data_IF_907590517500
#
_entry.id   IF_907590517500
#
_cell.length_a   1.000
_cell.length_b   1.000
_cell.length_c   1.000
_cell.angle_alpha   90.00
_cell.angle_beta   90.00
_cell.angle_gamma   90.00
#
_symmetry.space_group_name_H-M   'P 1'
#
loop_
_entity.id
_entity.type
_entity.pdbx_description
1 polymer ?
#
# COMPACT_ATOMS: atom_id res chain seq x y z
N UNK A 1 3.32 -2.58 22.52
CA UNK A 1 2.75 -1.60 23.41
C UNK A 1 2.36 -1.79 24.54
N UNK A 2 2.49 -1.49 25.48
CA UNK A 2 2.34 -2.27 26.68
C UNK A 2 0.53 -2.21 27.00
N UNK A 3 0.59 -2.52 28.06
CA UNK A 3 -1.34 -2.56 28.32
C UNK A 3 -1.60 -1.05 28.72
N UNK A 4 -0.74 -1.06 29.92
CA UNK A 4 -0.52 0.96 30.23
C UNK A 4 -0.24 1.78 29.60
N UNK A 5 0.28 1.80 28.55
CA UNK A 5 0.28 2.78 27.28
C UNK A 5 -0.65 2.84 26.21
N UNK A 6 -1.57 1.48 26.05
CA UNK A 6 -2.76 1.66 25.76
C UNK A 6 -4.15 2.62 26.26
N UNK A 7 -4.01 1.98 27.44
CA UNK A 7 -5.02 2.59 28.62
C UNK A 7 -4.72 4.09 28.59
N UNK A 8 -3.41 4.61 28.86
CA UNK A 8 -2.88 5.59 28.86
C UNK A 8 -3.51 7.09 27.20
N UNK A 9 -3.38 6.28 26.43
CA UNK A 9 -4.10 6.49 25.12
C UNK A 9 -5.07 6.96 24.59
N UNK A 10 -5.89 6.05 25.11
CA UNK A 10 -7.21 5.23 25.29
C UNK A 10 -8.34 6.97 26.06
N UNK A 11 -7.51 7.30 27.18
CA UNK A 11 -8.16 7.94 27.99
C UNK A 11 -7.68 9.05 27.57
N UNK A 12 -6.30 9.46 26.63
CA UNK A 12 -6.60 11.14 26.42
C UNK A 12 -6.61 11.10 24.92
N UNK A 13 -7.12 9.77 24.06
CA UNK A 13 -7.39 10.35 22.86
C UNK A 13 -8.90 10.23 23.01
N UNK A 14 -10.02 10.41 24.19
CA UNK A 14 -11.09 10.74 24.24
C UNK A 14 -12.21 9.77 23.80
N UNK A 15 -11.50 8.18 24.10
CA UNK A 15 -11.81 6.92 23.64
C UNK A 15 -11.48 6.51 22.36
N UNK A 16 -10.51 6.83 21.82
CA UNK A 16 -10.46 6.35 20.08
C UNK A 16 -9.77 5.32 20.38
N UNK A 17 -10.42 4.25 19.92
CA UNK A 17 -9.35 2.99 19.91
C UNK A 17 -7.97 2.36 18.57
N UNK A 18 -7.30 2.09 19.72
CA UNK A 18 -5.73 2.39 18.27
C UNK A 18 -5.76 1.30 17.59
N UNK A 19 -6.37 0.11 17.59
CA UNK A 19 -7.34 -0.69 16.11
C UNK A 19 -7.47 -0.12 15.02
N UNK A 20 -8.75 1.27 15.34
CA UNK A 20 -9.47 1.82 14.05
C UNK A 20 -8.19 2.40 13.41
N UNK A 21 -7.48 3.10 14.32
CA UNK A 21 -6.30 3.77 13.92
C UNK A 21 -5.35 3.15 12.64
N UNK A 22 -5.24 2.14 13.19
CA UNK A 22 -4.48 1.29 12.84
C UNK A 22 -4.96 0.92 11.30
N UNK A 23 -5.81 0.65 11.33
CA UNK A 23 -7.34 -0.11 10.28
C UNK A 23 -7.38 1.04 9.20
N UNK A 24 -7.50 2.41 9.56
CA UNK A 24 -7.45 3.63 8.78
C UNK A 24 -6.38 3.88 8.17
N UNK A 25 -4.91 4.05 8.70
CA UNK A 25 -3.57 3.92 8.42
C UNK A 25 -3.25 2.95 7.38
N UNK A 26 -3.19 1.61 7.41
CA UNK A 26 -2.88 0.79 6.81
C UNK A 26 -3.99 0.51 5.50
N UNK A 27 -5.74 1.08 5.68
CA UNK A 27 -6.45 1.06 4.40
C UNK A 27 -6.15 2.03 3.89
N UNK A 28 -5.74 3.22 3.78
CA UNK A 28 -5.22 4.25 3.48
C UNK A 28 -3.70 3.68 2.84
N UNK A 29 -2.88 3.13 3.20
CA UNK A 29 -1.62 2.86 2.32
C UNK A 29 -1.80 1.79 1.76
N UNK A 30 -2.67 0.79 2.12
CA UNK A 30 -3.36 -0.57 0.84
C UNK A 30 -3.58 0.42 -0.32
N UNK A 31 -4.45 1.43 -0.49
CA UNK A 31 -5.46 2.30 -1.26
C UNK A 31 -4.73 3.26 -2.44
N UNK A 32 -3.69 3.76 -2.12
CA UNK A 32 -2.42 4.79 -2.50
C UNK A 32 -1.94 3.65 -3.22
N UNK A 33 -1.03 2.98 -2.48
CA UNK A 33 -0.06 1.50 -3.33
C UNK A 33 -1.38 0.59 -4.33
N UNK A 34 -2.08 0.81 -4.40
CA UNK A 34 -3.39 -0.14 -5.65
C UNK A 34 -3.39 1.33 -6.89
N UNK A 35 -3.58 2.24 -6.12
CA UNK A 35 -3.51 3.48 -7.41
C UNK A 35 -2.67 3.95 -8.01
N UNK A 36 -1.90 3.70 -7.55
CA UNK A 36 0.11 3.47 -7.68
C UNK A 36 0.29 2.21 -9.14
N UNK A 37 0.16 1.57 -8.38
CA UNK A 37 0.00 0.01 -9.54
C UNK A 37 -0.92 0.68 -10.57
N UNK A 38 -2.34 0.57 -10.24
CA UNK A 38 -3.05 1.11 -11.56
C UNK A 38 -2.40 2.17 -12.91
N UNK A 39 -1.77 3.16 -12.23
CA UNK A 39 -1.72 4.11 -12.96
C UNK A 39 -0.14 3.64 -13.56
N UNK A 40 0.57 3.11 -12.89
CA UNK A 40 2.17 2.19 -13.86
C UNK A 40 1.80 1.45 -14.74
N UNK A 41 0.22 0.49 -14.28
CA UNK A 41 -0.27 -0.54 -15.32
C UNK A 41 -0.67 0.30 -16.92
N UNK A 42 -1.18 1.45 -16.84
CA UNK A 42 -1.97 2.37 -17.83
C UNK A 42 -0.58 3.38 -18.30
N UNK A 43 0.67 3.31 -17.79
CA UNK A 43 1.70 4.12 -18.12
C UNK A 43 2.00 2.60 -18.72
N UNK A 44 2.42 1.76 -18.13
CA UNK A 44 3.08 0.37 -19.00
C UNK A 44 2.13 0.33 -20.76
N UNK A 45 1.17 0.49 -20.56
CA UNK A 45 0.10 0.15 -21.78
C UNK A 45 0.34 1.03 -22.50
N UNK A 46 0.13 2.26 -22.17
CA UNK A 46 0.30 3.43 -22.86
C UNK A 46 2.05 3.15 -23.85
N UNK A 47 2.38 3.24 -22.79
CA UNK A 47 4.18 3.67 -23.59
C UNK A 47 4.39 1.93 -24.60
N UNK A 48 4.11 0.73 -24.06
CA UNK A 48 4.25 -0.33 -25.33
C UNK A 48 3.25 0.11 -26.31
N UNK A 49 2.03 0.37 -26.19
CA UNK A 49 1.11 0.83 -27.68
C UNK A 49 1.61 1.71 -28.80
N UNK A 50 2.62 2.40 -27.58
CA UNK A 50 3.18 3.78 -28.87
C UNK A 50 4.71 3.50 -29.30
N UNK A 51 5.10 2.33 -28.91
CA UNK A 51 6.32 1.18 -29.62
C UNK A 51 7.79 2.13 -28.87
N UNK A 52 7.53 3.05 -28.05
CA UNK A 52 8.33 3.52 -27.21
C UNK A 52 9.35 3.20 -26.00
N UNK A 53 9.25 1.84 -25.76
CA UNK A 53 10.06 0.88 -24.93
C UNK A 53 10.38 0.01 -25.09
N UNK A 54 12.00 -0.33 -24.38
CA UNK A 54 12.69 -1.07 -24.47
C UNK A 54 12.47 -2.04 -23.30
N UNK A 55 11.62 -3.23 -23.87
CA UNK A 55 10.13 -4.43 -23.04
C UNK A 55 11.27 -4.82 -21.39
N UNK A 56 12.17 -4.95 -21.50
CA UNK A 56 12.62 -5.54 -20.18
C UNK A 56 12.65 -4.50 -18.83
N UNK A 57 13.01 -2.50 -19.22
CA UNK A 57 12.73 -2.04 -18.12
C UNK A 57 11.29 -2.15 -17.34
N UNK A 58 10.24 -2.19 -18.12
CA UNK A 58 8.95 -1.62 -18.08
C UNK A 58 8.41 -3.15 -17.14
N UNK A 59 8.62 -4.48 -17.85
CA UNK A 59 8.78 -5.39 -17.00
C UNK A 59 9.17 -5.75 -15.63
N UNK A 60 9.96 -5.34 -15.27
CA UNK A 60 10.70 -5.58 -14.04
C UNK A 60 10.36 -4.21 -13.00
N UNK A 61 9.75 -3.27 -13.53
CA UNK A 61 8.91 -2.33 -12.41
C UNK A 61 7.92 -3.00 -12.50
N UNK A 62 6.79 -3.52 -13.33
CA UNK A 62 5.61 -4.23 -13.26
C UNK A 62 6.00 -5.67 -11.78
N UNK A 63 6.84 -6.24 -11.79
CA UNK A 63 7.23 -7.32 -11.04
C UNK A 63 7.47 -7.07 -10.04
N UNK A 64 8.54 -5.82 -9.74
CA UNK A 64 8.82 -5.41 -8.46
C UNK A 64 7.00 -4.81 -8.08
N UNK A 65 6.48 -4.05 -8.68
CA UNK A 65 5.35 -3.43 -8.31
C UNK A 65 4.31 -5.09 -7.34
N UNK A 66 4.70 -5.72 -8.26
CA UNK A 66 3.39 -7.21 -8.10
C UNK A 66 3.79 -7.35 -6.48
N UNK A 67 5.06 -7.49 -6.96
CA UNK A 67 5.94 -8.65 -5.30
C UNK A 67 5.49 -7.28 -4.10
N UNK A 68 5.77 -5.74 -4.29
CA UNK A 68 5.43 -5.04 -3.09
C UNK A 68 4.13 -5.39 -2.51
N UNK A 69 2.76 -5.15 -3.61
CA UNK A 69 1.48 -5.53 -3.65
C UNK A 69 1.11 -7.01 -2.82
N UNK A 70 1.66 -7.96 -3.04
CA UNK A 70 1.64 -8.92 -2.35
C UNK A 70 2.12 -9.20 -1.18
N UNK A 71 3.64 -8.76 -0.80
CA UNK A 71 4.06 -8.12 0.76
C UNK A 71 3.20 -7.53 1.47
N UNK A 72 2.29 -6.14 0.93
CA UNK A 72 1.88 -5.56 1.50
C UNK A 72 0.48 -6.16 1.88
N UNK A 73 0.00 -6.80 1.30
CA UNK A 73 -1.21 -7.61 1.55
C UNK A 73 -1.37 -8.48 2.59
N UNK A 74 0.09 -9.46 2.72
CA UNK A 74 0.60 -10.40 3.23
C UNK A 74 0.97 -9.67 4.31
N UNK A 75 1.88 -8.36 4.92
CA UNK A 75 2.06 -8.52 6.18
C UNK A 75 0.80 -6.91 7.01
N UNK A 76 0.05 -6.95 6.13
CA UNK A 76 -0.89 -5.77 7.10
C UNK A 76 -2.22 -6.29 6.97
N UNK A 77 -3.17 -7.51 5.74
CA UNK A 77 -3.88 -7.60 5.62
C UNK A 77 -4.68 -9.03 6.50
N UNK A 78 -3.48 -10.39 6.65
CA UNK A 78 -3.49 -11.29 7.13
C UNK A 78 -3.07 -11.47 8.72
#
# INVERSE_FOLDING_TARGET
MTDAQKNAFEVASGHFEITFLYLVCVGFFLATLFLWAAWAAVDVWNGWANEKVRNQTISQFTIRTAVLLVVAIWMFAS
#
